data_IF_482229171071
#
_entry.id   IF_482229171071
#
_cell.length_a   1.000
_cell.length_b   1.000
_cell.length_c   1.000
_cell.angle_alpha   90.00
_cell.angle_beta   90.00
_cell.angle_gamma   90.00
#
_symmetry.space_group_name_H-M   'P 1'
#
loop_
_entity.id
_entity.type
_entity.pdbx_description
1 polymer ?
#
# COMPACT_ATOMS: atom_id res chain seq x y z
N UNK A 1 17.10 19.87 9.17
CA UNK A 1 16.87 18.68 9.32
C UNK A 1 15.42 17.88 9.26
N UNK A 2 14.94 18.01 8.38
CA UNK A 2 13.85 17.04 7.71
C UNK A 2 12.99 15.99 9.01
N UNK A 3 11.85 16.02 9.85
CA UNK A 3 11.92 15.07 10.53
C UNK A 3 11.29 13.82 10.04
N UNK A 4 11.78 12.56 10.50
CA UNK A 4 11.78 11.32 9.23
C UNK A 4 10.13 11.11 9.43
N UNK A 5 9.57 10.77 8.63
CA UNK A 5 7.92 10.60 8.82
C UNK A 5 7.92 9.08 9.47
N UNK A 6 7.53 9.07 10.67
CA UNK A 6 7.22 7.72 11.31
C UNK A 6 5.82 7.32 10.69
N UNK A 7 5.65 6.32 10.17
CA UNK A 7 4.64 5.29 9.38
C UNK A 7 4.28 4.28 10.25
N UNK A 8 5.21 3.56 11.03
CA UNK A 8 4.47 2.86 12.12
C UNK A 8 3.67 3.46 13.11
N UNK A 9 3.91 4.34 13.73
CA UNK A 9 3.05 5.03 14.75
C UNK A 9 1.37 5.34 14.25
N UNK A 10 1.38 5.79 12.99
CA UNK A 10 0.25 6.40 12.07
C UNK A 10 -1.03 4.81 12.42
N UNK A 11 -1.92 5.12 12.16
CA UNK A 11 -3.20 4.75 12.37
C UNK A 11 -3.56 4.20 10.62
N UNK A 12 -4.49 3.57 10.42
CA UNK A 12 -5.22 2.97 8.89
C UNK A 12 -5.47 4.30 8.54
N UNK A 13 -6.23 5.03 9.30
CA UNK A 13 -7.01 6.05 8.45
C UNK A 13 -5.90 6.98 8.05
N UNK A 14 -5.06 7.25 9.02
CA UNK A 14 -4.02 8.48 8.87
C UNK A 14 -2.89 7.81 7.88
N UNK A 15 -2.94 6.65 7.52
CA UNK A 15 -1.78 6.36 6.38
C UNK A 15 -2.64 6.79 4.98
N UNK A 16 -3.98 6.16 4.98
CA UNK A 16 -4.84 6.37 4.01
C UNK A 16 -4.77 7.92 3.23
N UNK A 17 -4.74 8.66 4.98
CA UNK A 17 -5.03 10.22 4.60
C UNK A 17 -3.48 10.67 4.04
N UNK A 18 -2.33 10.40 4.41
CA UNK A 18 -1.02 10.62 4.30
C UNK A 18 -0.66 9.90 3.00
N UNK A 19 -1.10 8.96 2.39
CA UNK A 19 -1.18 8.68 0.77
C UNK A 19 -1.42 9.56 -0.28
N UNK A 20 -2.74 9.94 0.48
CA UNK A 20 -3.45 11.29 -0.55
C UNK A 20 -2.93 12.58 -0.53
N UNK A 21 -2.50 12.84 0.71
CA UNK A 21 -1.67 14.31 0.52
C UNK A 21 -0.16 14.22 -0.28
N UNK A 22 0.35 12.91 -0.51
CA UNK A 22 1.45 12.96 -1.03
C UNK A 22 1.19 12.32 -2.72
N UNK A 23 -0.07 12.09 -2.98
CA UNK A 23 -0.46 11.83 -4.46
C UNK A 23 -0.98 13.52 -5.27
N UNK A 24 -1.41 14.22 -3.90
CA UNK A 24 -1.79 15.47 -4.14
C UNK A 24 -0.32 16.61 -4.54
N UNK A 25 0.23 16.14 -3.48
CA UNK A 25 1.65 16.54 -3.88
C UNK A 25 2.85 16.46 -5.15
N UNK A 26 2.44 14.93 -5.52
CA UNK A 26 3.18 14.69 -6.67
C UNK A 26 2.61 15.19 -7.76
N UNK A 27 0.98 15.23 -7.74
CA UNK A 27 0.29 16.32 -9.20
C UNK A 27 1.13 17.41 -8.90
N UNK A 28 1.13 18.45 -7.68
CA UNK A 28 1.31 19.75 -7.81
C UNK A 28 3.04 19.95 -8.39
N UNK A 29 4.33 18.83 -8.03
CA UNK A 29 5.20 18.77 -8.19
C UNK A 29 5.33 18.50 -10.00
N UNK A 30 4.86 17.64 -10.51
CA UNK A 30 4.76 17.03 -11.99
C UNK A 30 4.36 18.76 -12.99
N UNK A 31 3.26 19.37 -12.17
CA UNK A 31 2.90 20.71 -12.63
C UNK A 31 4.02 21.33 -12.53
N UNK A 32 4.52 21.81 -11.46
CA UNK A 32 6.29 22.62 -11.74
C UNK A 32 6.55 22.19 -12.33
N UNK A 33 6.46 20.79 -12.86
CA UNK A 33 8.01 20.14 -13.47
C UNK A 33 7.64 20.83 -14.88
N UNK A 34 6.83 20.45 -15.32
CA UNK A 34 5.87 21.12 -16.50
C UNK A 34 5.87 22.53 -16.70
N UNK A 35 6.09 22.83 -15.94
CA UNK A 35 5.99 24.45 -16.17
C UNK A 35 7.05 25.46 -16.09
N UNK A 36 8.33 24.16 -15.46
CA UNK A 36 9.74 24.54 -15.49
C UNK A 36 9.98 25.19 -14.31
N UNK A 37 8.98 25.54 -13.40
CA UNK A 37 9.19 26.71 -12.02
C UNK A 37 9.35 25.60 -10.91
N UNK A 38 9.67 23.97 -10.83
CA UNK A 38 10.56 22.97 -10.41
C UNK A 38 11.84 23.19 -9.83
N UNK A 39 11.95 24.06 -8.66
CA UNK A 39 13.50 24.63 -7.81
C UNK A 39 13.75 22.80 -7.77
N UNK A 40 13.61 21.62 -6.81
CA UNK A 40 14.56 20.70 -6.09
C UNK A 40 13.18 19.32 -7.38
N UNK A 41 14.21 19.07 -7.91
CA UNK A 41 13.83 17.44 -9.24
C UNK A 41 13.84 16.15 -8.13
N UNK A 42 14.68 16.52 -6.75
CA UNK A 42 15.06 15.26 -6.10
C UNK A 42 13.90 15.22 -5.22
N UNK A 43 12.70 16.03 -5.26
CA UNK A 43 11.30 16.19 -3.96
C UNK A 43 10.65 14.63 -5.05
N UNK A 44 10.17 15.01 -5.70
CA UNK A 44 9.75 13.23 -6.84
C UNK A 44 9.86 12.50 -6.02
N UNK A 45 11.36 11.79 -6.65
CA UNK A 45 11.35 10.11 -5.87
C UNK A 45 11.39 10.31 -4.90
N UNK A 46 11.86 11.65 -4.12
CA UNK A 46 11.70 11.47 -2.32
C UNK A 46 10.20 11.29 -2.04
N UNK A 47 9.05 11.32 -2.51
CA UNK A 47 7.83 11.74 -2.84
C UNK A 47 6.86 10.27 -3.05
N UNK A 48 7.86 9.75 -3.85
CA UNK A 48 7.65 8.33 -4.53
C UNK A 48 7.91 7.71 -3.23
N UNK A 49 9.02 7.17 -3.03
CA UNK A 49 9.61 6.52 -1.87
C UNK A 49 8.22 6.24 -0.53
N UNK A 50 8.09 7.86 -0.10
CA UNK A 50 7.51 7.88 1.03
C UNK A 50 6.06 7.30 0.83
N UNK A 51 5.12 7.39 -0.14
CA UNK A 51 3.61 6.81 -0.88
C UNK A 51 4.38 4.96 -0.98
N UNK A 52 5.11 4.95 -1.22
CA UNK A 52 5.94 3.52 -1.39
C UNK A 52 5.55 2.91 0.05
N UNK A 53 6.20 3.74 1.00
CA UNK A 53 6.53 2.98 2.19
C UNK A 53 5.25 3.38 2.97
N UNK A 54 4.02 4.49 2.82
CA UNK A 54 3.17 4.05 3.22
C UNK A 54 2.59 3.22 2.83
N UNK A 55 2.09 3.00 1.76
CA UNK A 55 1.50 1.94 1.05
C UNK A 55 1.67 0.56 1.72
N UNK A 56 2.97 0.64 1.95
CA UNK A 56 3.80 -1.22 2.96
C UNK A 56 3.13 -0.91 4.14
N UNK A 57 3.22 -0.20 5.19
CA UNK A 57 2.72 0.02 6.46
C UNK A 57 1.20 -0.14 6.07
N UNK A 58 0.59 0.05 5.21
CA UNK A 58 -0.83 -0.11 5.16
C UNK A 58 -1.21 -1.48 5.21
N UNK A 59 -0.21 -2.03 4.12
CA UNK A 59 -0.88 -3.14 3.82
C UNK A 59 -0.40 -4.40 4.99
N UNK A 60 0.73 -4.18 6.02
CA UNK A 60 1.32 -4.62 6.98
C UNK A 60 -0.41 -4.76 8.21
N UNK A 61 -0.28 -3.34 8.33
CA UNK A 61 -1.66 -3.05 9.31
C UNK A 61 -2.69 -4.28 8.35
N UNK A 62 -3.44 -3.74 7.47
CA UNK A 62 -4.45 -4.74 7.43
C UNK A 62 -4.15 -6.36 6.93
N UNK A 63 -2.72 -6.85 7.23
CA UNK A 63 -2.47 -8.51 7.85
C UNK A 63 -2.75 -8.64 9.25
N UNK A 64 -2.44 -7.64 9.87
CA UNK A 64 -2.80 -8.04 11.20
C UNK A 64 -4.05 -7.33 11.64
N UNK A 65 -4.37 -7.01 11.17
CA UNK A 65 -6.21 -6.54 11.59
C UNK A 65 -7.13 -6.19 10.46
N UNK A 66 -7.10 -7.68 9.91
CA UNK A 66 -7.67 -7.80 8.65
C UNK A 66 -9.31 -7.60 9.17
N UNK A 67 -10.22 -6.88 8.20
CA UNK A 67 -11.66 -6.41 8.50
C UNK A 67 -11.78 -8.04 8.95
N UNK A 68 -13.07 -8.19 9.92
CA UNK A 68 -13.58 -9.35 10.06
C UNK A 68 -14.82 -9.79 9.21
N UNK A 69 -14.02 -10.15 7.95
CA UNK A 69 -14.60 -10.97 6.89
C UNK A 69 -15.16 -11.90 7.41
N UNK A 70 -16.18 -11.89 7.91
CA UNK A 70 -16.82 -13.72 8.27
C UNK A 70 -15.77 -14.58 7.51
N UNK A 71 -15.39 -15.69 8.41
CA UNK A 71 -14.92 -16.80 7.77
C UNK A 71 -16.27 -18.06 7.26
N UNK A 72 -16.49 -17.37 5.95
CA UNK A 72 -18.09 -18.92 5.26
C UNK A 72 -16.92 -19.33 5.46
N UNK A 73 -16.96 -20.75 6.02
CA UNK A 73 -16.79 -22.14 6.03
C UNK A 73 -17.35 -23.10 4.76
N UNK A 74 -15.97 -22.56 4.16
CA UNK A 74 -16.45 -24.08 2.64
C UNK A 74 -15.14 -24.97 3.35
N UNK A 75 -15.69 -25.50 4.25
CA UNK A 75 -15.67 -27.31 4.53
C UNK A 75 -15.55 -28.08 3.20
N UNK A 76 -14.77 -28.92 2.85
CA UNK A 76 -15.07 -29.45 1.76
C UNK A 76 -14.10 -29.71 0.72
N UNK A 77 -13.01 -30.28 1.38
CA UNK A 77 -12.42 -31.61 0.72
C UNK A 77 -12.53 -32.47 2.00
N UNK A 78 -12.54 -33.95 1.37
CA UNK A 78 -11.90 -34.45 0.79
C UNK A 78 -12.22 -35.37 -0.08
N UNK A 79 -12.12 -35.88 -1.62
CA UNK A 79 -11.97 -37.41 -2.28
C UNK A 79 -10.91 -37.28 -3.36
N UNK A 80 -9.80 -37.55 -3.17
CA UNK A 80 -9.40 -38.20 -4.44
C UNK A 80 -9.08 -39.46 -4.11
N UNK A 81 -10.57 -40.44 -4.92
CA UNK A 81 -10.51 -42.15 -4.72
C UNK A 81 -11.11 -42.25 -6.08
N UNK A 82 -10.27 -42.85 -7.32
CA UNK A 82 -10.51 -42.84 -8.36
C UNK A 82 -9.48 -43.72 -9.23
N UNK A 83 -9.25 -44.95 -8.56
CA UNK A 83 -7.41 -45.71 -9.32
C UNK A 83 -7.67 -45.60 -10.51
N UNK A 84 -6.06 -45.77 -11.60
CA UNK A 84 -6.40 -46.72 -12.21
C UNK A 84 -6.20 -47.63 -12.11
N UNK A 85 -7.01 -48.24 -12.83
CA UNK A 85 -7.71 -49.93 -13.44
C UNK A 85 -6.73 -49.76 -15.16
N UNK A 86 -5.94 -50.85 -14.71
CA UNK A 86 -5.29 -51.41 -15.99
C UNK A 86 -5.99 -52.09 -17.00
N UNK A 87 -5.69 -52.38 -18.37
CA UNK A 87 -5.08 -53.32 -19.17
C UNK A 87 -5.03 -53.09 -20.50
#
# INVERSE_FOLDING_TARGET
MAKKVKFNELSMVELKTKIRDFENDMVLLRMKKNQKTLKDFTEIPKLRKNIARAKTFLNIKKKVDPPMAGKSARHGTPSALGGRENA
#
